data_IF_391531468388
#
_entry.id   IF_391531468388
#
_cell.length_a   1.000
_cell.length_b   1.000
_cell.length_c   1.000
_cell.angle_alpha   90.00
_cell.angle_beta   90.00
_cell.angle_gamma   90.00
#
_symmetry.space_group_name_H-M   'P 1'
#
loop_
_entity.id
_entity.type
_entity.pdbx_description
1 polymer ?
#
# COMPACT_ATOMS: atom_id res chain seq x y z
N UNK A 1 -12.48 -14.07 3.00
CA UNK A 1 -13.36 -12.75 3.14
C UNK A 1 -11.69 -12.18 3.01
N UNK A 2 -12.18 -10.70 2.81
CA UNK A 2 -11.05 -9.99 2.91
C UNK A 2 -9.58 -9.87 3.70
N UNK A 3 -8.19 -9.39 3.94
CA UNK A 3 -7.20 -10.40 4.67
C UNK A 3 -7.72 -9.18 6.31
N UNK A 4 -7.40 -9.46 7.63
CA UNK A 4 -7.52 -8.21 8.26
C UNK A 4 -6.36 -7.22 8.30
N UNK A 5 -6.56 -6.33 8.48
CA UNK A 5 -5.54 -4.99 8.66
C UNK A 5 -4.07 -5.48 9.35
N UNK A 6 -4.08 -6.20 10.20
CA UNK A 6 -2.99 -6.55 10.68
C UNK A 6 -2.37 -7.85 10.03
N UNK A 7 -2.95 -8.51 9.16
CA UNK A 7 -2.43 -9.59 8.48
C UNK A 7 -1.35 -8.67 7.01
N UNK A 8 -2.65 -7.63 6.61
CA UNK A 8 -1.56 -6.67 5.42
C UNK A 8 -0.50 -5.91 6.17
N UNK A 9 -0.04 -5.63 7.14
CA UNK A 9 1.02 -5.08 7.75
C UNK A 9 2.05 -5.89 8.22
N UNK A 10 1.31 -7.18 8.70
CA UNK A 10 2.46 -8.22 8.64
C UNK A 10 3.47 -8.91 7.52
N UNK A 11 2.37 -8.94 6.32
CA UNK A 11 2.63 -8.88 5.27
C UNK A 11 4.34 -7.62 4.27
N UNK A 12 3.81 -6.49 4.81
CA UNK A 12 4.32 -5.39 4.65
C UNK A 12 5.40 -5.38 5.58
N UNK A 13 5.68 -6.17 6.41
CA UNK A 13 7.06 -6.04 7.28
C UNK A 13 7.50 -7.17 7.04
N UNK A 14 7.43 -8.51 6.33
CA UNK A 14 8.25 -9.12 5.46
C UNK A 14 8.71 -8.66 4.04
N UNK A 15 8.29 -7.81 3.64
CA UNK A 15 8.40 -7.05 2.51
C UNK A 15 9.53 -6.25 2.35
N UNK A 16 9.63 -5.21 3.70
CA UNK A 16 10.80 -3.90 3.73
C UNK A 16 11.21 -4.54 4.75
N UNK A 17 12.54 -4.65 4.42
CA UNK A 17 13.68 -5.48 5.57
C UNK A 17 13.87 -4.25 6.24
N UNK A 18 14.35 -3.03 5.65
CA UNK A 18 14.79 -2.03 6.46
C UNK A 18 13.44 -1.40 7.57
N UNK A 19 13.82 -1.25 8.83
CA UNK A 19 13.03 -0.89 9.30
C UNK A 19 12.41 0.73 9.71
N UNK A 20 13.22 1.97 9.38
CA UNK A 20 13.25 3.28 8.77
C UNK A 20 12.29 3.14 7.44
N UNK A 21 12.67 2.47 6.55
CA UNK A 21 11.60 1.99 5.52
C UNK A 21 9.98 1.85 5.82
N UNK A 22 10.22 0.88 6.80
CA UNK A 22 8.98 0.23 7.07
C UNK A 22 8.25 0.99 7.76
N UNK A 23 8.36 1.88 9.08
CA UNK A 23 8.08 2.70 9.93
C UNK A 23 7.07 4.02 8.85
N UNK A 24 8.10 4.56 7.61
CA UNK A 24 7.39 5.06 7.17
C UNK A 24 6.25 4.86 6.07
N UNK A 25 6.80 3.80 5.56
CA UNK A 25 5.46 2.87 4.51
C UNK A 25 4.07 2.74 5.44
N UNK A 26 4.34 2.28 6.65
CA UNK A 26 3.16 2.38 7.71
C UNK A 26 2.91 3.34 8.10
N UNK A 27 2.90 4.51 8.18
CA UNK A 27 2.67 5.71 8.84
C UNK A 27 1.85 5.95 7.23
N UNK A 28 2.29 5.69 6.73
CA UNK A 28 1.52 6.68 5.00
C UNK A 28 0.19 5.74 4.77
N UNK A 29 0.25 4.31 5.04
CA UNK A 29 -0.35 3.40 5.18
C UNK A 29 -1.98 3.12 5.62
N UNK A 30 -1.22 3.47 7.31
CA UNK A 30 -2.49 3.80 8.07
C UNK A 30 -2.91 5.43 7.85
N UNK A 31 -2.24 6.54 6.89
CA UNK A 31 -2.93 7.59 7.24
C UNK A 31 -4.01 7.60 6.15
N UNK A 32 -3.75 6.65 4.86
CA UNK A 32 -4.34 6.34 3.68
C UNK A 32 -5.53 5.41 3.92
N UNK A 33 -5.19 4.27 4.48
CA UNK A 33 -6.30 3.27 4.30
C UNK A 33 -6.71 2.73 5.43
N UNK A 34 -6.01 2.82 6.64
CA UNK A 34 -6.11 2.51 8.02
C UNK A 34 -5.66 0.55 8.00
N UNK A 35 -4.99 0.73 6.87
CA UNK A 35 -4.14 -0.59 6.70
C UNK A 35 -5.20 -1.60 6.21
N UNK A 36 -6.18 -1.36 5.53
CA UNK A 36 -7.67 -1.96 5.07
C UNK A 36 -7.36 -2.31 3.39
N UNK A 37 -6.92 -3.21 2.95
CA UNK A 37 -6.91 -3.81 1.31
C UNK A 37 -7.78 -3.14 0.95
N UNK A 38 -9.15 -3.00 1.06
CA UNK A 38 -10.46 -2.85 0.55
C UNK A 38 -11.20 -1.49 0.60
N UNK A 39 -10.21 -0.62 1.08
CA UNK A 39 -10.65 0.57 1.30
C UNK A 39 -10.82 1.50 0.02
N UNK A 40 -12.03 2.18 0.39
CA UNK A 40 -12.28 2.94 -1.09
C UNK A 40 -13.07 4.19 -0.86
N UNK A 41 -12.44 5.17 -1.62
CA UNK A 41 -12.66 7.23 -0.91
C UNK A 41 -13.65 6.70 -2.18
N UNK A 42 -15.23 7.29 -1.28
CA UNK A 42 -16.03 7.42 -2.61
C UNK A 42 -16.35 8.66 -3.19
N UNK A 43 -15.40 9.72 -2.66
CA UNK A 43 -15.27 11.08 -3.49
C UNK A 43 -14.38 11.10 -5.03
N UNK A 44 -13.46 10.05 -4.67
CA UNK A 44 -12.46 10.16 -5.58
C UNK A 44 -12.18 8.50 -6.18
N UNK A 45 -12.77 7.19 -5.94
CA UNK A 45 -12.58 6.56 -6.19
C UNK A 45 -11.34 5.57 -5.86
N UNK A 46 -10.23 6.18 -4.80
CA UNK A 46 -9.19 6.13 -4.46
C UNK A 46 -9.28 4.39 -4.09
N UNK A 47 -8.11 3.03 -4.01
CA UNK A 47 -8.44 2.11 -3.78
C UNK A 47 -7.18 1.40 -3.03
N UNK A 48 -7.95 0.45 -2.30
CA UNK A 48 -6.69 -0.26 -1.21
C UNK A 48 -5.72 0.58 0.08
N UNK A 49 -4.40 -0.32 -0.03
CA UNK A 49 -4.19 -0.13 1.26
C UNK A 49 -3.51 1.07 1.07
N UNK A 50 -2.96 2.04 -0.28
CA UNK A 50 -2.02 3.06 -0.64
C UNK A 50 -2.89 3.78 -1.02
N UNK A 51 -4.32 3.71 -1.21
CA UNK A 51 -5.26 4.50 -2.00
C UNK A 51 -4.77 4.79 -3.37
N UNK A 52 -4.46 4.04 -4.49
CA UNK A 52 -4.25 4.45 -5.58
C UNK A 52 -5.35 4.76 -6.67
N UNK A 53 -4.91 5.99 -7.61
CA UNK A 53 -5.91 7.24 -8.45
C UNK A 53 -5.59 6.27 -9.64
N UNK A 54 -6.08 5.71 -10.24
CA UNK A 54 -7.42 4.69 -9.83
C UNK A 54 -6.73 3.53 -9.62
N UNK A 55 -7.98 2.72 -8.56
CA UNK A 55 -7.08 1.25 -8.42
C UNK A 55 -6.15 0.58 -9.13
N UNK A 56 -7.00 0.95 -10.22
CA UNK A 56 -6.78 -0.06 -11.40
C UNK A 56 -5.19 -0.23 -12.03
N UNK A 57 -4.15 1.28 -11.51
CA UNK A 57 -3.33 1.46 -11.57
C UNK A 57 -2.30 0.26 -11.25
N UNK A 58 -3.00 -0.51 -9.91
CA UNK A 58 -2.33 -1.19 -8.94
C UNK A 58 -2.03 -2.98 -10.04
N UNK A 59 -3.04 -2.93 -10.93
CA UNK A 59 -2.53 -4.45 -11.90
C UNK A 59 -1.32 -4.42 -12.24
N UNK A 60 -0.92 -2.92 -12.68
CA UNK A 60 0.75 -3.59 -13.57
C UNK A 60 1.79 -4.49 -12.51
N UNK A 61 1.18 -4.29 -10.68
CA UNK A 61 2.00 -5.22 -10.06
C UNK A 61 1.42 -6.59 -9.85
N UNK A 62 0.14 -7.36 -10.33
CA UNK A 62 -0.75 -8.28 -10.20
C UNK A 62 -1.80 -8.37 -10.12
N UNK A 63 -2.55 -9.09 -11.27
CA UNK A 63 -3.96 -8.76 -11.62
C UNK A 63 -4.88 -9.36 -10.76
N UNK A 64 -4.48 -9.70 -9.42
CA UNK A 64 -5.31 -10.06 -8.47
C UNK A 64 -4.90 -8.49 -7.05
N UNK A 65 -4.18 -7.26 -7.54
CA UNK A 65 -4.36 -6.22 -6.60
C UNK A 65 -5.73 -5.75 -5.72
N UNK A 66 -6.57 -6.37 -6.30
CA UNK A 66 -8.06 -5.87 -5.97
C UNK A 66 -8.24 -6.83 -4.24
N UNK A 67 -7.52 -7.74 -4.27
CA UNK A 67 -7.62 -8.96 -3.33
C UNK A 67 -6.55 -8.88 -2.31
N UNK A 68 -5.79 -8.66 -3.04
CA UNK A 68 -4.05 -9.27 -2.70
C UNK A 68 -3.28 -8.09 -2.02
N UNK A 69 -3.43 -7.98 -0.66
CA UNK A 69 -2.18 -6.84 0.29
C UNK A 69 -0.76 -7.16 -0.42
N UNK A 70 -0.43 -8.14 -1.01
CA UNK A 70 1.22 -8.09 -1.32
C UNK A 70 1.52 -7.47 -2.59
N UNK A 71 0.47 -7.69 -3.16
CA UNK A 71 0.14 -7.15 -4.28
C UNK A 71 0.15 -5.83 -4.53
N UNK A 72 -0.75 -5.05 -3.74
CA UNK A 72 -0.76 -3.59 -3.28
C UNK A 72 0.39 -2.95 -3.12
N UNK A 73 0.87 -3.77 -1.43
CA UNK A 73 2.22 -3.17 -1.18
C UNK A 73 3.28 -3.00 -1.73
N UNK A 74 3.13 -3.43 -2.91
CA UNK A 74 4.38 -3.78 -4.52
C UNK A 74 3.99 -2.96 -4.97
N UNK A 75 3.09 -2.61 -5.39
CA UNK A 75 2.93 -1.32 -6.07
C UNK A 75 3.37 -0.10 -5.47
N UNK A 76 3.18 -0.03 -3.73
CA UNK A 76 2.93 1.13 -3.42
C UNK A 76 4.34 1.05 -2.90
N UNK A 77 4.98 0.59 -3.13
CA UNK A 77 6.49 0.62 -2.60
C UNK A 77 7.08 0.76 -4.07
N UNK A 78 6.71 0.41 -5.31
CA UNK A 78 7.18 0.71 -6.71
C UNK A 78 7.36 2.34 -6.66
N UNK A 79 5.98 2.43 -6.78
CA UNK A 79 5.53 3.86 -6.90
C UNK A 79 6.11 5.05 -5.84
N UNK A 80 6.58 4.30 -4.44
CA UNK A 80 7.24 5.39 -3.58
C UNK A 80 8.77 5.54 -4.05
N UNK A 81 9.25 4.50 -4.50
CA UNK A 81 10.25 4.76 -4.62
C UNK A 81 10.98 5.06 -6.12
N UNK A 82 9.87 5.09 -7.20
CA UNK A 82 9.81 5.77 -8.41
C UNK A 82 9.80 7.31 -8.41
N UNK A 83 8.79 7.96 -7.29
CA UNK A 83 8.43 9.26 -6.98
C UNK A 83 9.24 9.66 -5.77
N UNK A 84 9.65 9.52 -5.33
CA UNK A 84 10.31 9.58 -3.69
C UNK A 84 11.57 9.54 -3.82
N UNK A 85 11.81 8.50 -4.03
CA UNK A 85 13.09 7.73 -4.29
C UNK A 85 13.30 6.57 -2.95
N UNK A 86 12.18 6.85 -1.76
CA UNK A 86 11.72 5.71 -0.82
C UNK A 86 10.90 6.35 -0.31
N UNK A 87 10.34 4.55 0.88
CA UNK A 87 9.47 5.49 1.69
C UNK A 87 9.40 6.85 2.62
N UNK A 88 10.26 6.82 3.07
CA UNK A 88 11.22 7.95 3.89
C UNK A 88 10.82 9.34 3.38
N UNK A 89 11.03 8.94 2.37
CA UNK A 89 10.96 10.17 1.03
C UNK A 89 9.58 10.63 1.26
N UNK A 90 8.69 9.58 1.01
CA UNK A 90 7.34 9.88 0.42
C UNK A 90 6.76 10.47 1.78
N UNK A 91 7.63 10.31 2.40
CA UNK A 91 6.51 10.67 4.07
C UNK A 91 6.55 11.93 4.20
N UNK A 92 8.15 12.61 4.07
CA UNK A 92 8.76 13.15 4.32
C UNK A 92 7.85 14.79 3.38
#
# INVERSE_FOLDING_TARGET
HAAAPSSAKAIAQQMIKDPAQFAAFSKIVEHESGWNPSATNASSGAYGLVQALPGSKMASAGADWKTNPATQIKWGLDYMNSRYGSPVGAWN
#
